data_IF_806130381719
#
_entry.id   IF_806130381719
#
_cell.length_a   1.000
_cell.length_b   1.000
_cell.length_c   1.000
_cell.angle_alpha   90.00
_cell.angle_beta   90.00
_cell.angle_gamma   90.00
#
_symmetry.space_group_name_H-M   'P 1'
#
loop_
_entity.id
_entity.type
_entity.pdbx_description
1 polymer ?
#
# COMPACT_ATOMS: atom_id res chain seq x y z
N UNK A 1 9.77 20.06 -14.11
CA UNK A 1 8.71 20.20 -13.37
C UNK A 1 7.88 19.11 -13.89
N UNK A 2 7.64 17.70 -12.05
CA UNK A 2 6.39 16.62 -12.81
C UNK A 2 5.41 16.74 -12.97
N UNK A 3 4.48 16.29 -13.53
CA UNK A 3 2.95 16.21 -14.03
C UNK A 3 2.45 15.69 -13.12
N UNK A 4 0.83 16.52 -13.04
CA UNK A 4 0.31 16.10 -11.82
C UNK A 4 0.20 14.50 -11.73
N UNK A 5 0.13 13.90 -13.00
CA UNK A 5 0.29 12.45 -13.07
C UNK A 5 1.34 11.91 -12.75
N UNK A 6 2.39 12.46 -12.67
CA UNK A 6 3.83 11.79 -11.82
C UNK A 6 3.58 11.97 -10.29
N UNK A 7 2.93 13.52 -10.16
CA UNK A 7 3.22 13.65 -8.95
C UNK A 7 2.06 12.62 -7.76
N UNK A 8 0.70 12.30 -8.59
CA UNK A 8 0.05 11.55 -7.66
C UNK A 8 0.60 10.12 -7.77
N UNK A 9 0.75 9.85 -9.19
CA UNK A 9 1.58 8.09 -9.01
C UNK A 9 2.92 8.31 -8.08
N UNK A 10 3.64 9.29 -7.94
CA UNK A 10 4.17 9.37 -6.94
C UNK A 10 4.35 8.91 -5.40
N UNK A 11 3.12 9.67 -4.71
CA UNK A 11 2.32 9.68 -3.73
C UNK A 11 1.55 8.34 -3.49
N UNK A 12 1.07 8.09 -4.60
CA UNK A 12 0.19 6.84 -4.30
C UNK A 12 1.08 5.18 -4.76
N UNK A 13 2.34 5.33 -5.02
CA UNK A 13 3.06 4.37 -4.90
C UNK A 13 3.28 3.51 -3.20
N UNK A 14 3.28 4.10 -2.47
CA UNK A 14 3.28 3.55 -1.12
C UNK A 14 2.02 3.88 -0.13
N UNK A 15 0.89 3.63 -1.51
CA UNK A 15 -0.48 3.86 -0.40
C UNK A 15 -1.07 2.25 -1.26
N UNK A 16 -2.40 2.15 -0.03
CA UNK A 16 -3.15 1.30 -0.11
C UNK A 16 -4.71 2.25 -0.24
N UNK A 17 -4.76 1.84 -1.79
CA UNK A 17 -5.71 2.10 -2.80
C UNK A 17 -7.33 1.30 -2.56
N UNK A 18 -8.14 1.36 -2.22
CA UNK A 18 -9.34 0.33 -2.20
C UNK A 18 -10.80 1.61 -2.57
N UNK A 19 -10.95 1.04 -4.10
CA UNK A 19 -11.72 1.91 -4.92
C UNK A 19 -12.71 0.94 -5.59
N UNK A 20 -13.82 1.85 -4.98
CA UNK A 20 -15.11 1.07 -5.74
C UNK A 20 -15.59 1.49 -7.51
N UNK A 21 -15.43 0.39 -8.55
CA UNK A 21 -15.48 0.03 -10.07
C UNK A 21 -16.43 0.16 -10.26
N UNK A 22 -17.26 1.08 -10.50
CA UNK A 22 -18.90 0.99 -11.15
C UNK A 22 -18.95 0.22 -12.58
N UNK A 23 -17.88 0.15 -13.32
CA UNK A 23 -17.83 -0.36 -14.49
C UNK A 23 -17.92 -2.24 -14.08
N UNK A 24 -17.04 -2.46 -13.19
CA UNK A 24 -17.49 -3.73 -12.57
C UNK A 24 -18.25 -4.22 -11.28
N UNK A 25 -18.90 -3.55 -10.66
CA UNK A 25 -19.68 -3.50 -9.95
C UNK A 25 -18.74 -4.10 -8.43
N UNK A 26 -17.63 -4.03 -8.59
CA UNK A 26 -16.46 -5.01 -7.43
C UNK A 26 -15.91 -3.90 -6.82
N UNK A 27 -15.22 -4.43 -5.60
CA UNK A 27 -14.06 -3.27 -5.19
C UNK A 27 -12.94 -3.79 -5.58
N UNK A 28 -11.47 -2.81 -5.54
CA UNK A 28 -10.26 -2.92 -6.58
C UNK A 28 -9.81 -2.62 -5.50
N UNK A 29 -8.92 -3.30 -5.43
CA UNK A 29 -7.17 -2.65 -3.67
C UNK A 29 -6.29 -3.14 -4.60
N UNK A 30 -5.67 -2.04 -4.78
CA UNK A 30 -4.04 -1.68 -5.25
C UNK A 30 -3.33 -1.28 -4.44
N UNK A 31 -1.71 -1.65 -4.45
CA UNK A 31 -0.75 -1.22 -3.82
C UNK A 31 0.56 -1.41 -4.95
N UNK A 32 1.08 -0.44 -5.52
CA UNK A 32 2.31 -0.63 -6.47
C UNK A 32 3.65 -1.08 -5.66
N UNK A 33 3.61 -0.66 -4.34
CA UNK A 33 4.97 -1.20 -3.73
C UNK A 33 5.53 -2.81 -3.42
N UNK A 34 3.76 -3.13 -3.14
CA UNK A 34 3.84 -4.51 -2.43
C UNK A 34 3.27 -5.22 -3.50
N UNK A 35 3.27 -4.81 -5.09
CA UNK A 35 2.66 -5.63 -6.01
C UNK A 35 1.21 -6.15 -5.78
N UNK A 36 0.46 -5.78 -5.32
CA UNK A 36 -1.02 -6.23 -4.86
C UNK A 36 -1.83 -6.02 -5.35
N UNK A 37 -3.10 -6.61 -6.38
CA UNK A 37 -4.12 -6.16 -7.18
C UNK A 37 -5.20 -7.12 -6.96
N UNK A 38 -6.19 -6.87 -6.11
CA UNK A 38 -7.55 -7.66 -5.56
C UNK A 38 -8.73 -7.08 -6.50
N UNK A 39 -9.22 -8.17 -6.50
CA UNK A 39 -10.80 -7.58 -6.23
C UNK A 39 -11.79 -8.59 -5.36
N UNK A 40 -12.92 -7.84 -4.63
CA UNK A 40 -13.61 -8.29 -4.09
C UNK A 40 -15.25 -7.57 -4.53
N UNK A 41 -16.44 -8.83 -4.18
CA UNK A 41 -17.61 -7.94 -4.18
C UNK A 41 -17.98 -7.17 -3.04
N UNK A 42 -17.42 -7.55 -1.88
CA UNK A 42 -17.61 -6.47 -0.67
C UNK A 42 -16.62 -5.46 -0.17
N UNK A 43 -16.97 -4.06 0.59
CA UNK A 43 -16.11 -3.31 1.23
C UNK A 43 -14.57 -4.30 2.15
N UNK A 44 -15.63 -4.63 2.92
CA UNK A 44 -15.37 -6.08 3.80
C UNK A 44 -14.53 -6.98 3.49
N UNK A 45 -14.57 -8.03 2.06
CA UNK A 45 -14.29 -9.02 1.64
C UNK A 45 -12.37 -8.13 1.09
N UNK A 46 -13.02 -6.67 0.92
CA UNK A 46 -11.79 -6.01 -0.03
C UNK A 46 -10.67 -5.75 1.46
N UNK A 47 -10.65 -5.33 2.18
CA UNK A 47 -10.50 -5.55 3.63
C UNK A 47 -9.71 -6.63 3.72
N UNK A 48 -10.27 -7.73 4.19
CA UNK A 48 -9.84 -8.87 4.60
C UNK A 48 -8.54 -9.97 3.30
N UNK A 49 -8.73 -9.19 2.45
CA UNK A 49 -8.24 -9.69 1.41
C UNK A 49 -6.68 -9.02 0.82
N UNK A 50 -6.92 -8.04 1.41
CA UNK A 50 -5.69 -6.82 1.71
C UNK A 50 -4.93 -7.18 3.12
N UNK A 51 -5.70 -7.54 4.56
CA UNK A 51 -4.89 -7.80 5.59
C UNK A 51 -4.26 -9.48 5.03
N UNK A 52 -4.90 -9.89 4.65
CA UNK A 52 -4.04 -11.15 4.09
C UNK A 52 -3.04 -11.03 3.40
N UNK A 53 -3.10 -10.45 2.43
CA UNK A 53 -2.27 -10.04 1.30
C UNK A 53 -0.47 -9.54 1.93
N UNK A 54 -1.05 -8.44 3.32
CA UNK A 54 -0.06 -7.77 4.32
C UNK A 54 0.31 -8.89 4.93
N UNK A 55 -0.11 -10.06 5.28
CA UNK A 55 -0.04 -10.55 6.39
C UNK A 55 1.30 -11.63 5.73
N UNK A 56 0.40 -12.58 4.56
CA UNK A 56 1.33 -13.48 3.62
C UNK A 56 2.43 -12.44 3.13
N UNK A 57 2.87 -11.62 3.09
CA UNK A 57 3.87 -11.02 2.17
C UNK A 57 5.25 -11.33 3.21
N UNK A 58 5.76 -11.51 2.69
CA UNK A 58 7.61 -12.22 3.26
C UNK A 58 8.47 -11.07 3.62
N UNK A 59 7.95 -10.02 4.41
CA UNK A 59 8.82 -8.86 4.57
C UNK A 59 10.36 -9.50 4.58
N UNK A 60 11.25 -9.68 3.62
CA UNK A 60 12.02 -9.64 3.65
C UNK A 60 12.63 -8.71 5.75
N UNK A 61 14.21 -9.26 5.95
CA UNK A 61 14.60 -9.25 7.01
C UNK A 61 15.29 -7.50 7.22
N UNK A 62 15.98 -7.60 5.62
CA UNK A 62 16.03 -6.25 5.27
C UNK A 62 14.71 -5.01 5.22
N UNK A 63 13.96 -5.34 4.88
CA UNK A 63 12.88 -4.34 4.38
C UNK A 63 12.68 -4.27 6.25
N UNK A 64 12.38 -5.22 7.25
CA UNK A 64 12.22 -4.50 8.50
C UNK A 64 13.49 -3.81 9.38
N UNK A 65 14.74 -4.42 8.98
CA UNK A 65 15.64 -3.58 9.36
C UNK A 65 15.80 -1.96 8.80
N UNK A 66 15.42 -1.91 7.47
CA UNK A 66 15.25 -0.53 6.95
C UNK A 66 13.98 0.62 7.79
N UNK A 67 12.94 -0.17 8.27
CA UNK A 67 12.20 0.03 8.85
C UNK A 67 12.34 0.61 9.99
N UNK A 68 13.00 0.32 11.47
CA UNK A 68 13.79 -0.08 12.48
C UNK A 68 14.70 1.19 12.85
N UNK A 69 15.54 1.36 11.40
CA UNK A 69 16.65 2.41 11.02
C UNK A 69 15.76 3.87 11.14
N UNK A 70 14.90 3.44 9.98
CA UNK A 70 14.03 4.83 9.55
C UNK A 70 13.67 5.53 10.76
N UNK A 71 12.72 4.44 11.89
CA UNK A 71 12.09 4.87 13.19
C UNK A 71 13.19 5.56 14.15
N UNK A 72 14.34 4.72 14.07
CA UNK A 72 15.40 5.62 15.28
C UNK A 72 16.08 6.81 14.52
N UNK A 73 15.95 7.15 13.22
CA UNK A 73 16.63 8.63 12.37
C UNK A 73 15.26 9.34 12.95
N UNK A 74 14.00 9.06 12.93
CA UNK A 74 13.01 10.13 13.17
C UNK A 74 12.55 10.41 14.67
N UNK A 75 13.10 9.28 15.13
CA UNK A 75 12.97 9.39 16.83
C UNK A 75 14.28 10.85 17.50
N UNK A 76 15.60 10.54 16.87
CA UNK A 76 16.53 11.10 17.24
C UNK A 76 16.70 12.73 16.11
N UNK A 77 16.06 13.06 14.82
CA UNK A 77 16.07 13.77 14.23
C UNK A 77 14.70 14.69 15.24
N UNK A 78 13.99 14.46 16.32
CA UNK A 78 13.11 14.99 17.00
C UNK A 78 13.37 15.68 17.91
N UNK A 79 14.95 15.73 18.53
CA UNK A 79 15.65 16.06 19.33
C UNK A 79 16.78 17.28 19.17
#
# INVERSE_FOLDING_TARGET
>A
MKSTGQFINDTLQHSFLILWKEDKQKWEVGCALLKINLQADTYAEAIQSLAKAILDYKLSHEFSEIIENDKEDYLKSSK
#
